data_IF_415353731360
#
_entry.id   IF_415353731360
#
_cell.length_a   1.000
_cell.length_b   1.000
_cell.length_c   1.000
_cell.angle_alpha   90.00
_cell.angle_beta   90.00
_cell.angle_gamma   90.00
#
_symmetry.space_group_name_H-M   'P 1'
#
loop_
_entity.id
_entity.type
_entity.pdbx_description
1 polymer ?
#
# COMPACT_ATOMS: atom_id res chain seq x y z
N UNK A 1 -19.74 -10.83 19.05
CA UNK A 1 -20.04 -9.34 19.03
C UNK A 1 -20.94 -9.25 17.86
N UNK A 2 -21.43 -7.73 17.67
CA UNK A 2 -22.21 -7.36 16.91
C UNK A 2 -21.42 -6.27 16.19
N UNK A 3 -21.31 -6.01 15.34
CA UNK A 3 -20.56 -4.14 14.42
C UNK A 3 -21.65 -3.62 13.14
N UNK A 4 -22.29 -2.60 13.35
CA UNK A 4 -22.58 -2.44 12.30
C UNK A 4 -21.85 -1.42 10.91
N UNK A 5 -22.26 -1.76 9.97
CA UNK A 5 -21.00 -1.25 8.55
C UNK A 5 -22.22 0.40 8.41
N UNK A 6 -21.15 1.30 8.70
CA UNK A 6 -21.30 2.57 8.44
C UNK A 6 -20.34 3.54 7.45
N UNK A 7 -19.40 2.51 7.20
CA UNK A 7 -18.43 3.86 5.98
C UNK A 7 -18.18 2.97 5.18
N UNK A 8 -18.92 1.60 4.79
CA UNK A 8 -18.28 1.00 3.52
C UNK A 8 -19.49 1.36 2.29
N UNK A 9 -19.09 1.46 1.15
CA UNK A 9 -20.36 2.00 0.21
C UNK A 9 -21.00 1.04 -0.36
N UNK A 10 -22.59 1.65 -0.28
CA UNK A 10 -23.48 0.41 -0.76
C UNK A 10 -23.43 -1.03 0.08
N UNK A 11 -22.99 -0.52 1.20
CA UNK A 11 -23.28 -2.07 2.69
C UNK A 11 -23.69 -0.96 3.47
N UNK A 12 -24.17 0.14 3.94
CA UNK A 12 -24.66 0.92 5.10
C UNK A 12 -25.90 0.02 5.18
N UNK A 13 -25.82 -0.09 6.62
CA UNK A 13 -26.98 -0.29 8.21
C UNK A 13 -26.99 -1.96 8.16
N UNK A 14 -25.71 -2.82 7.43
CA UNK A 14 -25.83 -4.03 6.94
C UNK A 14 -25.04 -4.26 8.80
N UNK A 15 -24.89 -5.64 9.35
CA UNK A 15 -24.13 -5.81 10.72
C UNK A 15 -23.27 -7.08 10.52
N UNK A 16 -22.32 -6.45 11.34
CA UNK A 16 -20.89 -8.01 11.00
C UNK A 16 -21.09 -8.57 12.35
N UNK A 17 -21.41 -9.84 12.64
CA UNK A 17 -21.48 -10.48 13.62
C UNK A 17 -20.20 -11.44 14.03
N UNK A 18 -19.11 -11.60 14.61
CA UNK A 18 -18.37 -12.27 15.34
C UNK A 18 -18.68 -12.92 16.72
N UNK A 19 -19.09 -14.32 16.16
CA UNK A 19 -19.02 -15.56 17.30
C UNK A 19 -17.70 -16.12 17.59
N UNK A 20 -17.07 -15.84 18.21
CA UNK A 20 -15.69 -16.60 18.94
C UNK A 20 -16.01 -17.82 19.25
N UNK A 21 -16.95 -18.00 20.21
CA UNK A 21 -17.35 -19.73 20.73
C UNK A 21 -17.65 -20.91 19.25
N UNK A 22 -17.90 -20.46 18.13
CA UNK A 22 -18.34 -20.73 16.45
C UNK A 22 -17.07 -20.76 16.01
N UNK A 23 -15.94 -19.73 15.56
CA UNK A 23 -15.11 -19.24 14.66
C UNK A 23 -15.50 -18.57 13.33
N UNK A 24 -16.73 -17.94 13.61
CA UNK A 24 -17.41 -17.64 12.45
C UNK A 24 -17.92 -16.21 12.89
N UNK A 25 -17.24 -15.05 11.13
CA UNK A 25 -18.17 -14.07 11.32
C UNK A 25 -19.26 -13.88 10.44
N UNK A 26 -20.59 -13.42 10.78
CA UNK A 26 -21.90 -13.57 9.63
C UNK A 26 -22.35 -12.38 9.24
N UNK A 27 -23.06 -12.10 8.20
CA UNK A 27 -23.34 -10.99 7.96
C UNK A 27 -25.06 -10.64 7.72
N UNK A 28 -25.32 -9.55 8.80
CA UNK A 28 -26.89 -9.45 8.38
C UNK A 28 -27.00 -8.38 8.00
N UNK A 29 -28.47 -8.03 7.42
CA UNK A 29 -28.92 -7.36 6.52
C UNK A 29 -29.57 -5.90 7.45
N UNK A 30 -29.87 -4.79 7.09
CA UNK A 30 -30.74 -3.85 7.55
C UNK A 30 -31.76 -4.15 8.44
N UNK A 31 -32.28 -5.21 7.95
CA UNK A 31 -34.00 -6.12 8.51
C UNK A 31 -33.68 -6.95 9.71
N UNK A 32 -31.88 -7.18 9.80
CA UNK A 32 -31.63 -8.62 10.65
C UNK A 32 -31.73 -9.73 9.89
N UNK A 33 -31.92 -10.03 8.57
CA UNK A 33 -31.79 -10.94 7.94
C UNK A 33 -30.64 -11.99 7.51
N UNK A 34 -29.79 -13.48 8.10
CA UNK A 34 -28.60 -13.23 8.23
C UNK A 34 -27.98 -13.68 6.63
N UNK A 35 -27.37 -12.69 5.80
CA UNK A 35 -27.07 -12.78 4.42
C UNK A 35 -26.14 -13.86 4.52
N UNK A 36 -25.38 -14.31 4.91
CA UNK A 36 -24.05 -15.12 4.64
C UNK A 36 -23.10 -15.32 6.31
N UNK A 37 -22.18 -16.59 5.52
CA UNK A 37 -21.48 -16.26 6.99
C UNK A 37 -19.98 -16.99 6.32
N UNK A 38 -18.54 -16.57 7.55
CA UNK A 38 -17.79 -17.13 7.02
C UNK A 38 -16.81 -17.89 7.99
N UNK A 39 -15.82 -18.36 8.44
CA UNK A 39 -15.28 -19.36 9.44
C UNK A 39 -13.70 -18.22 9.08
N UNK A 40 -13.56 -18.58 10.47
CA UNK A 40 -11.63 -17.17 10.85
C UNK A 40 -11.03 -18.01 9.80
N UNK A 41 -10.97 -19.56 9.46
CA UNK A 41 -9.87 -19.94 8.68
C UNK A 41 -10.48 -19.34 7.38
N UNK A 42 -11.33 -19.41 6.48
CA UNK A 42 -11.59 -18.96 5.59
C UNK A 42 -10.88 -17.41 5.39
N UNK A 43 -11.36 -16.40 6.44
CA UNK A 43 -10.98 -15.22 6.70
C UNK A 43 -9.36 -14.72 6.69
N UNK A 44 -9.10 -15.81 7.42
CA UNK A 44 -7.07 -16.08 7.20
C UNK A 44 -6.44 -16.28 5.97
N UNK A 45 -7.60 -17.55 5.58
CA UNK A 45 -6.75 -17.98 4.48
C UNK A 45 -7.18 -16.80 3.37
N UNK A 46 -7.69 -16.10 2.91
CA UNK A 46 -8.50 -14.43 2.20
C UNK A 46 -7.02 -13.64 2.59
N UNK A 47 -7.20 -13.30 3.85
CA UNK A 47 -5.77 -12.08 4.11
C UNK A 47 -4.72 -13.10 3.86
N UNK A 48 -4.29 -13.91 4.08
CA UNK A 48 -2.91 -14.63 3.87
C UNK A 48 -2.55 -14.65 1.91
N UNK A 49 -3.58 -14.81 1.53
CA UNK A 49 -3.59 -15.24 -0.05
C UNK A 49 -3.45 -13.80 -0.87
N UNK A 50 -3.95 -12.95 -0.17
CA UNK A 50 -3.65 -11.37 -0.86
C UNK A 50 -2.02 -11.30 -0.81
N UNK A 51 -1.29 -10.12 -1.78
CA UNK A 51 -0.66 -10.07 -1.85
C UNK A 51 -0.20 -8.97 -1.10
N UNK A 52 1.12 -8.56 -0.51
CA UNK A 52 1.45 -7.40 0.91
C UNK A 52 0.83 -6.34 0.53
N UNK A 53 0.51 -5.70 -1.09
CA UNK A 53 0.31 -4.84 -1.01
C UNK A 53 -1.84 -4.82 -1.45
N UNK A 54 -2.13 -5.69 -1.29
CA UNK A 54 -3.75 -5.51 -0.89
C UNK A 54 -4.19 -5.79 0.07
N UNK A 55 -3.19 -6.47 1.33
CA UNK A 55 -3.57 -7.14 2.48
C UNK A 55 -4.27 -5.53 3.52
N UNK A 56 -3.27 -4.53 2.84
CA UNK A 56 -3.35 -3.11 3.83
C UNK A 56 -4.17 -1.87 3.46
N UNK A 57 -4.70 -2.10 2.09
CA UNK A 57 -5.04 -1.13 1.38
C UNK A 57 -5.79 0.16 2.16
N UNK A 58 -6.81 -0.49 2.93
CA UNK A 58 -7.88 -0.39 3.52
C UNK A 58 -7.48 0.58 4.68
N UNK A 59 -6.00 0.33 4.94
CA UNK A 59 -5.43 1.04 6.26
C UNK A 59 -4.42 2.13 6.14
N UNK A 60 -4.45 2.27 4.42
CA UNK A 60 -3.71 3.26 4.01
C UNK A 60 -3.83 4.78 4.04
N UNK A 61 -3.08 6.09 4.37
CA UNK A 61 -4.13 7.33 4.51
C UNK A 61 -3.50 8.05 3.08
N UNK A 62 -3.37 7.35 2.16
CA UNK A 62 -2.77 8.03 0.44
C UNK A 62 -3.25 6.64 0.18
N UNK A 63 -3.79 6.91 -1.59
CA UNK A 63 -3.86 5.82 -2.29
C UNK A 63 -2.29 5.27 -2.92
N UNK A 64 -2.47 4.58 -3.34
CA UNK A 64 -1.39 4.25 -4.47
C UNK A 64 -1.47 3.49 -5.85
N UNK A 65 -0.49 3.88 -6.74
CA UNK A 65 -1.07 3.16 -8.08
C UNK A 65 0.67 2.49 -8.40
N UNK A 66 1.08 1.02 -8.87
CA UNK A 66 2.03 0.15 -9.35
C UNK A 66 2.65 1.65 -10.60
N UNK A 67 4.10 1.56 -10.64
CA UNK A 67 4.33 2.74 -11.29
C UNK A 67 6.09 2.38 -11.13
N UNK A 68 6.23 2.18 -12.32
CA UNK A 68 8.32 1.71 -12.28
C UNK A 68 8.72 3.44 -12.76
N UNK A 69 9.58 4.05 -11.79
CA UNK A 69 10.20 4.96 -12.20
C UNK A 69 11.44 4.92 -11.38
N UNK A 70 12.19 5.52 -12.05
CA UNK A 70 13.67 5.77 -11.43
C UNK A 70 13.78 6.46 -10.28
N UNK A 71 14.19 5.81 -9.60
CA UNK A 71 14.71 6.46 -7.92
C UNK A 71 16.00 6.13 -7.90
N UNK A 72 16.59 7.43 -7.36
CA UNK A 72 17.89 7.31 -6.57
C UNK A 72 18.08 7.45 -5.13
N UNK A 73 18.36 6.52 -3.86
CA UNK A 73 18.59 6.61 -2.86
C UNK A 73 20.02 6.79 -2.29
N UNK A 74 20.46 7.14 -1.12
CA UNK A 74 21.52 7.96 -0.57
C UNK A 74 21.40 7.09 0.70
N UNK A 75 21.99 6.58 1.39
CA UNK A 75 21.98 5.42 2.32
C UNK A 75 22.97 6.70 3.80
N UNK A 76 22.69 6.79 5.23
CA UNK A 76 23.72 7.07 6.10
C UNK A 76 24.40 7.54 5.93
N UNK A 77 25.42 6.28 5.58
CA UNK A 77 26.87 5.89 5.25
C UNK A 77 27.49 7.11 3.56
N UNK A 78 26.50 7.33 3.24
CA UNK A 78 26.38 8.42 1.71
C UNK A 78 26.68 7.32 0.80
N UNK A 79 26.54 6.41 0.51
CA UNK A 79 26.31 5.47 -0.37
C UNK A 79 24.49 5.90 -1.31
N UNK A 80 25.69 5.85 -2.78
CA UNK A 80 23.80 5.99 -3.04
C UNK A 80 23.74 4.70 -4.90
N UNK A 81 22.58 4.86 -4.72
CA UNK A 81 21.85 3.48 -5.44
C UNK A 81 20.85 3.80 -6.44
N UNK A 82 21.10 3.60 -7.58
CA UNK A 82 20.03 4.00 -8.18
C UNK A 82 19.39 2.21 -8.86
N UNK A 83 17.83 2.45 -8.49
CA UNK A 83 16.70 1.51 -8.77
C UNK A 83 15.48 1.59 -9.06
N UNK A 84 14.36 1.15 -9.28
CA UNK A 84 13.48 1.17 -9.95
C UNK A 84 11.95 0.79 -8.79
N UNK A 85 10.78 1.55 -8.42
CA UNK A 85 9.96 1.85 -8.14
C UNK A 85 8.85 0.73 -8.47
N UNK A 86 8.10 0.07 -7.22
CA UNK A 86 7.45 -1.14 -8.07
C UNK A 86 6.03 -0.11 -7.31
N UNK A 87 5.84 0.81 -6.98
CA UNK A 87 4.74 1.36 -6.21
C UNK A 87 5.05 3.14 -5.50
N UNK A 88 4.01 3.66 -6.06
CA UNK A 88 4.16 4.95 -5.57
C UNK A 88 2.61 5.77 -5.08
N UNK A 89 2.98 6.61 -3.68
CA UNK A 89 1.64 7.44 -3.10
C UNK A 89 2.43 8.11 -2.46
N UNK A 90 1.78 9.64 -1.89
CA UNK A 90 1.95 10.48 -1.56
C UNK A 90 2.15 10.14 0.00
N UNK A 91 2.62 9.05 0.90
CA UNK A 91 2.98 8.82 2.14
C UNK A 91 4.79 8.10 1.56
N UNK A 92 5.00 7.99 0.69
CA UNK A 92 5.83 7.01 0.31
C UNK A 92 5.76 5.78 -1.14
N UNK A 93 7.30 5.10 -1.16
CA UNK A 93 7.86 4.31 -2.03
C UNK A 93 7.66 3.19 -1.90
N UNK A 94 7.49 2.01 -2.98
CA UNK A 94 8.18 0.50 -2.91
C UNK A 94 9.69 0.63 -3.62
N UNK A 95 10.70 0.40 -2.87
CA UNK A 95 12.23 0.07 -3.60
C UNK A 95 12.36 -0.98 -3.99
N UNK A 96 12.72 -1.41 -5.54
CA UNK A 96 13.21 -3.02 -5.62
C UNK A 96 14.35 -2.63 -4.96
N UNK A 97 14.93 -3.89 -4.95
CA UNK A 97 16.40 -4.53 -4.19
C UNK A 97 16.66 -5.68 -4.07
N UNK A 98 17.68 -5.89 -4.80
CA UNK A 98 18.34 -7.28 -4.02
C UNK A 98 18.46 -7.37 -2.56
N UNK A 99 19.29 -6.03 -2.10
CA UNK A 99 19.77 -6.21 -0.75
C UNK A 99 18.91 -5.27 -0.06
N UNK A 100 17.96 -5.27 0.52
CA UNK A 100 16.84 -4.61 0.77
C UNK A 100 17.36 -3.77 2.51
N UNK A 101 17.92 -2.62 2.83
CA UNK A 101 17.88 -1.92 3.92
C UNK A 101 17.05 -2.40 4.96
N UNK A 102 17.46 -2.58 6.17
CA UNK A 102 16.78 -3.24 7.54
C UNK A 102 15.83 -2.00 7.84
N UNK A 103 14.45 -2.48 8.47
CA UNK A 103 13.29 -1.55 8.42
C UNK A 103 13.92 -0.30 9.69
N UNK A 104 13.38 0.78 9.86
CA UNK A 104 14.14 1.70 10.67
C UNK A 104 15.50 2.48 9.79
N UNK A 105 16.21 2.10 8.56
CA UNK A 105 17.03 2.96 8.24
C UNK A 105 16.27 4.22 8.20
N UNK A 106 17.12 5.52 7.61
CA UNK A 106 16.96 6.63 7.13
C UNK A 106 17.23 6.86 6.19
N UNK A 107 16.94 7.50 4.62
CA UNK A 107 17.24 7.33 3.72
C UNK A 107 17.00 8.64 2.93
N UNK A 108 17.52 9.45 1.95
CA UNK A 108 17.42 10.28 1.23
C UNK A 108 16.95 9.27 -0.08
N UNK A 109 16.24 9.91 -0.97
CA UNK A 109 15.44 9.19 -1.91
C UNK A 109 15.37 10.79 -2.75
N UNK A 110 15.60 10.25 -4.45
CA UNK A 110 15.64 11.43 -5.71
C UNK A 110 14.55 10.94 -6.43
N UNK A 111 13.59 11.39 -6.83
CA UNK A 111 12.80 10.65 -8.34
C UNK A 111 12.59 11.89 -8.95
N UNK A 112 12.12 11.65 -10.35
CA UNK A 112 11.29 12.60 -11.26
C UNK A 112 10.16 11.92 -11.63
N UNK A 113 8.41 13.02 -11.92
CA UNK A 113 7.47 12.02 -12.20
C UNK A 113 7.49 12.12 -13.72
N UNK A 114 6.84 11.15 -14.49
CA UNK A 114 6.33 10.74 -15.38
C UNK A 114 6.12 11.63 -16.43
N UNK A 115 5.33 13.19 -16.16
CA UNK A 115 4.97 14.04 -16.64
C UNK A 115 5.93 15.13 -16.55
N UNK A 116 6.96 15.26 -15.76
CA UNK A 116 7.89 16.19 -15.29
C UNK A 116 9.08 15.60 -15.55
N UNK A 117 9.39 15.04 -16.64
CA UNK A 117 11.35 14.43 -16.15
C UNK A 117 12.18 15.07 -16.08
N UNK A 118 12.50 16.26 -16.87
CA UNK A 118 13.06 17.30 -15.93
C UNK A 118 13.15 17.93 -14.43
N UNK A 119 12.14 17.83 -13.87
CA UNK A 119 11.79 18.35 -12.51
C UNK A 119 12.30 17.10 -11.50
N UNK A 120 13.36 16.95 -10.53
CA UNK A 120 13.76 16.01 -9.67
C UNK A 120 13.21 16.65 -8.22
N UNK A 121 12.67 15.45 -7.95
CA UNK A 121 11.81 15.51 -5.95
C UNK A 121 13.17 14.83 -5.40
N UNK A 122 13.19 15.65 -4.16
CA UNK A 122 14.08 14.95 -2.80
C UNK A 122 13.27 15.00 -1.68
N UNK A 123 13.06 13.30 -0.93
CA UNK A 123 12.51 13.25 0.08
C UNK A 123 13.35 12.45 0.83
N UNK A 124 13.46 12.81 2.12
CA UNK A 124 13.81 11.97 3.26
C UNK A 124 12.95 10.63 3.49
N UNK A 125 13.23 9.50 4.17
CA UNK A 125 12.45 8.60 4.25
C UNK A 125 12.94 7.66 5.12
N UNK A 126 12.52 6.82 5.61
CA UNK A 126 12.82 5.96 6.34
C UNK A 126 12.02 4.79 5.99
N UNK A 127 12.90 3.56 5.82
CA UNK A 127 12.36 1.76 5.40
C UNK A 127 11.29 1.44 6.55
N UNK A 128 10.18 1.21 6.50
CA UNK A 128 9.14 0.73 7.14
C UNK A 128 8.99 -0.55 7.00
N UNK A 129 9.12 -1.41 6.06
CA UNK A 129 9.11 -2.53 6.07
C UNK A 129 10.44 -3.32 4.56
N UNK A 130 10.55 -4.29 4.86
CA UNK A 130 11.48 -5.01 3.86
C UNK A 130 10.97 -6.71 2.97
N UNK A 131 11.02 -6.90 2.06
CA UNK A 131 11.01 -7.61 1.43
C UNK A 131 11.79 -8.69 0.89
N UNK A 132 12.37 -9.97 1.43
CA UNK A 132 13.81 -10.45 1.15
C UNK A 132 13.72 -11.75 0.05
N UNK A 133 12.32 -12.35 -0.09
CA UNK A 133 12.30 -13.44 -1.16
C UNK A 133 11.33 -12.87 -2.29
N UNK A 134 11.46 -13.30 -3.17
CA UNK A 134 10.38 -13.51 -4.48
C UNK A 134 9.19 -14.09 -4.19
N UNK A 135 8.40 -13.58 -3.33
CA UNK A 135 7.17 -14.54 -2.84
C UNK A 135 6.46 -15.08 -4.11
N UNK A 136 6.49 -16.08 -4.97
CA UNK A 136 6.34 -15.87 -6.33
C UNK A 136 6.63 -15.26 -7.35
N UNK A 137 7.11 -15.98 -8.32
CA UNK A 137 7.57 -15.16 -9.76
C UNK A 137 7.46 -13.60 -9.88
N UNK A 138 6.62 -13.04 -9.77
CA UNK A 138 5.56 -11.79 -9.88
C UNK A 138 6.00 -10.81 -8.78
N UNK A 139 6.84 -11.13 -7.75
CA UNK A 139 6.91 -10.13 -6.68
C UNK A 139 8.78 -9.82 -6.58
N UNK A 140 9.21 -8.57 -7.10
CA UNK A 140 10.11 -8.40 -6.58
C UNK A 140 10.97 -7.84 -5.14
N UNK A 141 11.98 -8.41 -4.86
CA UNK A 141 12.66 -8.77 -3.71
C UNK A 141 12.77 -6.70 -3.88
N UNK A 142 12.79 -6.08 -2.73
CA UNK A 142 12.86 -4.73 -2.31
C UNK A 142 11.88 -4.42 -0.19
N UNK A 143 12.03 -2.82 -0.60
CA UNK A 143 11.67 -2.13 0.55
C UNK A 143 10.83 -1.06 0.33
N UNK A 144 9.75 -1.43 1.17
CA UNK A 144 8.70 -0.06 1.09
C UNK A 144 9.39 0.95 2.26
N UNK A 145 9.58 2.30 1.75
CA UNK A 145 10.03 3.38 1.98
C UNK A 145 9.02 4.66 2.61
N UNK A 146 9.41 5.37 3.77
CA UNK A 146 7.81 5.70 3.73
C UNK A 146 8.62 7.21 4.00
N UNK A 147 8.35 8.16 3.16
CA UNK A 147 8.54 9.68 3.75
C UNK A 147 8.13 10.43 4.63
N UNK A 148 9.63 10.50 5.68
CA UNK A 148 9.44 11.34 6.91
C UNK A 148 9.51 12.70 6.38
N UNK A 149 10.40 13.46 5.49
CA UNK A 149 10.14 14.69 4.82
C UNK A 149 10.01 14.63 3.70
N UNK A 150 8.65 15.51 2.65
CA UNK A 150 8.68 16.03 1.25
C UNK A 150 8.11 17.27 1.04
N UNK A 151 8.30 17.97 0.23
CA UNK A 151 8.08 18.77 -0.52
C UNK A 151 6.44 19.24 -0.31
N UNK A 152 5.37 19.91 -0.45
CA UNK A 152 4.74 19.57 -0.03
C UNK A 152 4.01 19.64 -1.59
N UNK A 153 4.81 20.89 -2.45
CA UNK A 153 4.48 21.09 -4.38
C UNK A 153 4.87 19.22 -4.57
N UNK A 154 5.96 18.43 -4.56
CA UNK A 154 6.04 17.07 -4.96
C UNK A 154 4.83 16.13 -4.09
N UNK A 155 4.32 16.25 -2.59
CA UNK A 155 3.29 15.65 -2.75
C UNK A 155 2.04 15.70 -2.92
N UNK A 156 1.74 16.95 -3.38
CA UNK A 156 0.44 17.47 -4.21
C UNK A 156 0.55 16.39 -5.25
N UNK A 157 1.61 16.82 -6.52
CA UNK A 157 2.04 16.10 -7.54
C UNK A 157 2.36 14.68 -7.44
N UNK A 158 2.52 14.35 -6.67
CA UNK A 158 1.89 12.44 -6.21
C UNK A 158 0.87 12.13 -5.92
N UNK A 159 -0.07 13.30 -5.77
CA UNK A 159 -1.69 12.76 -5.20
C UNK A 159 -2.35 12.37 -6.58
N UNK A 160 -2.01 13.96 -7.21
CA UNK A 160 -2.65 14.24 -9.03
C UNK A 160 -2.29 13.11 -9.49
N UNK A 161 -1.00 12.63 -9.73
CA UNK A 161 -0.25 11.60 -10.28
C UNK A 161 -0.83 10.08 -10.34
N UNK A 162 -1.22 9.70 -8.89
CA UNK A 162 -1.96 8.55 -8.35
C UNK A 162 -3.25 8.52 -8.74
N UNK A 163 -4.20 9.49 -8.85
CA UNK A 163 -5.38 9.34 -8.95
C UNK A 163 -5.34 9.64 -10.25
N UNK A 164 -4.87 10.31 -11.32
CA UNK A 164 -4.70 10.04 -12.55
C UNK A 164 -4.78 8.65 -13.00
N UNK A 165 -3.59 7.64 -12.43
CA UNK A 165 -3.16 6.38 -12.84
C UNK A 165 -4.28 5.56 -12.22
N UNK A 166 -5.33 5.87 -11.10
CA UNK A 166 -6.07 4.22 -10.67
C UNK A 166 -7.54 5.24 -11.31
N UNK A 167 -7.56 6.30 -11.65
CA UNK A 167 -8.56 6.36 -12.83
C UNK A 167 -8.89 5.89 -14.28
N UNK A 168 -7.41 5.94 -14.91
CA UNK A 168 -7.39 4.82 -16.00
C UNK A 168 -7.37 3.95 -16.20
N UNK A 169 -7.47 3.30 -15.25
CA UNK A 169 -7.12 1.66 -15.09
C UNK A 169 -8.84 1.13 -14.73
N UNK A 170 -9.60 2.23 -14.10
CA UNK A 170 -10.62 1.52 -13.82
C UNK A 170 -11.42 1.88 -14.91
N UNK A 171 -11.38 2.17 -16.46
CA UNK A 171 -12.16 2.52 -17.38
C UNK A 171 -11.73 1.28 -18.41
N UNK A 172 -10.79 0.55 -17.95
CA UNK A 172 -10.24 -0.69 -18.79
C UNK A 172 -10.80 -2.08 -18.46
#
# INVERSE_FOLDING_TARGET
MKFPVTTTEGHEGKVLEMNDDQEVVTLHSATGELLGALSWKEVIEQVLACGDDARFAHARAHPRAPLALKVRYTTPEGKQFDSLTGGIGAGGLFIESSTPLAPGTELSVEFALPDRPWEKHKAKAKVAWTRNKPERHLLFPGMGVQFTNIDEKARKELVDLVEALNRSRVTT
#
